data_IF_898366713042
#
_entry.id   IF_898366713042
#
_cell.length_a   1.000
_cell.length_b   1.000
_cell.length_c   1.000
_cell.angle_alpha   90.00
_cell.angle_beta   90.00
_cell.angle_gamma   90.00
#
_symmetry.space_group_name_H-M   'P 1'
#
loop_
_entity.id
_entity.type
_entity.pdbx_description
1 polymer ?
#
# COMPACT_ATOMS: atom_id res chain seq x y z
N UNK A 1 -8.56 -9.06 -3.26
CA UNK A 1 -8.06 -7.57 -3.28
C UNK A 1 -7.12 -7.93 -2.59
N UNK A 2 -6.07 -7.44 -3.23
CA UNK A 2 -4.84 -7.67 -2.51
C UNK A 2 -4.20 -5.19 -2.41
N UNK A 3 -3.80 -5.28 -1.63
CA UNK A 3 -3.19 -3.45 -1.86
C UNK A 3 -2.18 -3.65 -1.23
N UNK A 4 -1.12 -2.34 -1.40
CA UNK A 4 0.26 -2.05 -1.48
C UNK A 4 0.14 -0.52 -0.50
N UNK A 5 0.69 -0.69 0.35
CA UNK A 5 0.41 0.68 1.45
C UNK A 5 2.02 1.19 1.33
N UNK A 6 1.77 2.34 0.80
CA UNK A 6 3.32 2.66 0.70
C UNK A 6 3.78 2.83 -0.57
N UNK A 7 2.81 2.59 -1.66
CA UNK A 7 3.28 2.39 -2.99
C UNK A 7 4.19 2.70 -4.18
N UNK A 8 4.40 4.38 -3.75
CA UNK A 8 4.40 5.47 -4.85
C UNK A 8 3.87 5.39 -5.97
N UNK A 9 4.84 4.20 -7.14
CA UNK A 9 4.03 4.58 -8.47
C UNK A 9 3.90 2.85 -8.96
N UNK A 10 4.01 2.18 -7.92
CA UNK A 10 3.79 0.51 -8.30
C UNK A 10 4.73 -0.25 -8.43
N UNK A 11 5.98 0.25 -9.46
CA UNK A 11 6.58 -0.32 -10.35
C UNK A 11 7.45 -1.45 -8.93
N UNK A 12 7.76 -1.23 -8.36
CA UNK A 12 8.72 -2.04 -6.94
C UNK A 12 7.89 -3.67 -6.51
N UNK A 13 6.40 -2.67 -6.34
CA UNK A 13 5.54 -4.09 -6.10
C UNK A 13 4.99 -5.70 -7.76
N UNK A 14 5.44 -4.78 -8.63
CA UNK A 14 5.05 -5.28 -10.10
C UNK A 14 4.90 -6.88 -10.22
N UNK A 15 6.72 -7.05 -9.83
CA UNK A 15 7.74 -8.05 -10.07
C UNK A 15 6.48 -9.23 -8.91
N UNK A 16 6.17 -9.24 -8.06
CA UNK A 16 5.68 -9.76 -6.77
C UNK A 16 3.90 -10.08 -7.06
N UNK A 17 3.60 -8.97 -7.70
CA UNK A 17 1.94 -8.88 -7.64
C UNK A 17 1.84 -9.88 -8.82
N UNK A 18 2.45 -9.84 -10.30
CA UNK A 18 2.58 -10.63 -11.27
C UNK A 18 2.62 -12.24 -10.90
N UNK A 19 3.57 -12.49 -9.94
CA UNK A 19 3.81 -14.07 -9.56
C UNK A 19 2.01 -14.23 -8.95
N UNK A 20 1.95 -13.43 -7.61
CA UNK A 20 0.94 -13.67 -6.86
C UNK A 20 -0.69 -13.80 -7.34
N UNK A 21 -0.62 -13.09 -8.93
CA UNK A 21 -1.62 -13.24 -9.70
C UNK A 21 -1.19 -14.47 -10.46
N UNK A 22 -0.87 -14.84 -10.79
CA UNK A 22 -0.20 -15.92 -11.93
C UNK A 22 -0.43 -17.22 -10.70
N UNK A 23 0.05 -16.82 -9.87
CA UNK A 23 -0.29 -18.39 -9.23
C UNK A 23 -2.00 -18.58 -8.58
N UNK A 24 -2.61 -17.80 -8.28
CA UNK A 24 -3.63 -17.59 -8.05
C UNK A 24 -4.81 -17.90 -9.25
N UNK A 25 -4.41 -17.54 -10.37
CA UNK A 25 -5.33 -17.69 -11.83
C UNK A 25 -4.91 -19.24 -12.34
N UNK A 26 -3.41 -19.73 -11.52
CA UNK A 26 -3.12 -21.02 -12.14
C UNK A 26 -3.93 -22.03 -10.88
N UNK A 27 -4.97 -21.72 -10.31
CA UNK A 27 -5.92 -22.21 -9.45
C UNK A 27 -6.84 -22.02 -9.46
N UNK A 28 -7.56 -20.78 -9.93
CA UNK A 28 -8.72 -20.45 -10.33
C UNK A 28 -8.33 -19.15 -11.25
N UNK A 29 -8.81 -19.84 -12.81
CA UNK A 29 -8.83 -18.94 -14.10
C UNK A 29 -9.61 -17.84 -14.21
N UNK A 30 -10.50 -17.75 -14.05
CA UNK A 30 -11.64 -16.85 -13.49
C UNK A 30 -11.81 -15.60 -12.15
N UNK A 31 -11.12 -16.30 -11.16
CA UNK A 31 -11.18 -15.40 -9.91
C UNK A 31 -10.34 -13.69 -10.40
N UNK A 32 -11.43 -13.25 -10.38
CA UNK A 32 -11.16 -11.65 -10.65
C UNK A 32 -10.10 -10.94 -9.16
N UNK A 33 -9.05 -10.18 -9.83
CA UNK A 33 -8.38 -9.60 -8.87
C UNK A 33 -7.70 -8.40 -9.05
N UNK A 34 -8.36 -7.88 -7.75
CA UNK A 34 -8.29 -6.31 -7.56
C UNK A 34 -6.66 -5.95 -6.81
N UNK A 35 -6.14 -5.09 -6.99
CA UNK A 35 -4.81 -4.56 -7.04
C UNK A 35 -5.04 -3.24 -6.28
N UNK A 36 -4.63 -2.91 -5.48
CA UNK A 36 -5.24 -1.59 -4.85
C UNK A 36 -3.89 -1.00 -4.27
N UNK A 37 -2.88 0.41 -4.56
CA UNK A 37 -1.91 1.24 -4.37
C UNK A 37 -2.44 2.25 -3.74
N UNK A 38 -2.11 2.34 -2.75
CA UNK A 38 -2.50 3.28 -2.07
C UNK A 38 -1.13 4.37 -1.65
N UNK A 39 -1.01 5.37 -1.59
CA UNK A 39 0.19 6.45 -1.29
C UNK A 39 -0.03 7.52 -1.32
N UNK A 40 0.38 8.56 -0.95
CA UNK A 40 0.08 9.99 -0.84
C UNK A 40 0.79 10.44 -2.43
N UNK A 41 1.54 10.06 -2.82
CA UNK A 41 2.04 10.36 -4.26
C UNK A 41 0.97 10.63 -5.29
N UNK A 42 1.39 11.61 -6.24
CA UNK A 42 0.60 11.61 -7.57
C UNK A 42 1.02 10.50 -8.30
N UNK A 43 -0.86 10.33 -8.66
CA UNK A 43 -1.15 8.81 -8.95
C UNK A 43 -0.88 9.15 -11.09
N UNK A 44 -0.16 10.28 -11.07
CA UNK A 44 0.01 10.36 -12.87
C UNK A 44 1.75 9.14 -13.15
N UNK A 45 2.45 9.06 -12.33
CA UNK A 45 3.35 7.93 -11.96
C UNK A 45 2.78 6.75 -11.36
N UNK A 46 2.09 6.38 -11.45
CA UNK A 46 0.95 4.75 -11.33
C UNK A 46 0.42 4.63 -12.42
N UNK A 47 -0.27 6.07 -12.89
CA UNK A 47 -0.68 5.88 -14.45
C UNK A 47 -0.60 5.13 -15.80
N UNK A 48 1.10 5.74 -15.57
CA UNK A 48 2.23 5.42 -16.81
C UNK A 48 2.34 4.32 -16.50
N UNK A 49 2.83 4.46 -15.61
CA UNK A 49 3.24 2.39 -14.94
C UNK A 49 2.60 1.02 -14.97
N UNK A 50 0.82 1.73 -14.45
CA UNK A 50 -0.22 0.54 -15.03
C UNK A 50 -0.82 0.67 -16.34
N UNK A 51 -0.26 1.45 -17.03
CA UNK A 51 -0.75 1.34 -18.94
C UNK A 51 0.27 0.37 -19.51
N UNK A 52 1.85 0.33 -18.50
CA UNK A 52 2.91 -0.17 -20.06
C UNK A 52 3.03 -1.41 -19.03
N UNK A 53 2.38 -1.76 -18.09
CA UNK A 53 2.64 -2.87 -16.86
C UNK A 53 2.02 -3.90 -18.04
N UNK A 54 2.80 -5.44 -17.73
CA UNK A 54 2.28 -6.74 -17.95
C UNK A 54 1.13 -7.11 -16.70
N UNK A 55 1.10 -6.53 -16.16
CA UNK A 55 0.15 -6.92 -15.02
C UNK A 55 -1.56 -6.50 -15.78
N UNK A 56 -1.73 -5.14 -16.75
CA UNK A 56 -2.73 -4.32 -16.71
C UNK A 56 -3.56 -5.21 -18.08
N UNK A 57 -2.53 -6.19 -19.00
CA UNK A 57 -2.34 -7.02 -19.80
C UNK A 57 -3.14 -8.44 -19.51
N UNK A 58 -2.87 -8.83 -18.08
CA UNK A 58 -4.09 -9.93 -17.50
C UNK A 58 -5.43 -9.77 -17.44
N UNK A 59 -5.77 -11.06 -18.03
CA UNK A 59 -7.42 -11.22 -17.57
C UNK A 59 -7.90 -11.25 -16.24
N UNK A 60 -8.75 -10.73 -16.17
CA UNK A 60 -9.15 -10.32 -14.20
C UNK A 60 -8.73 -9.80 -13.36
N UNK A 61 -7.41 -9.37 -13.81
CA UNK A 61 -6.95 -8.13 -13.39
C UNK A 61 -7.35 -7.01 -13.21
N UNK A 62 -7.66 -6.11 -12.51
CA UNK A 62 -7.67 -4.43 -12.28
C UNK A 62 -7.18 -4.27 -11.28
N UNK A 63 -6.66 -2.74 -11.34
CA UNK A 63 -5.60 -2.10 -10.59
C UNK A 63 -6.97 -1.14 -9.93
N UNK A 64 -6.21 -0.13 -8.69
CA UNK A 64 -7.11 1.08 -8.22
C UNK A 64 -5.60 1.86 -7.39
N UNK A 65 -5.96 2.81 -7.85
CA UNK A 65 -4.79 3.89 -7.00
C UNK A 65 -5.63 4.95 -6.25
N UNK A 66 -5.18 4.59 -5.02
CA UNK A 66 -6.12 5.30 -3.76
C UNK A 66 -4.89 6.57 -3.14
N UNK A 67 -5.11 7.69 -3.96
CA UNK A 67 -4.14 8.83 -3.53
C UNK A 67 -4.55 9.57 -1.87
N UNK A 68 -4.04 8.48 -0.94
CA UNK A 68 -4.19 9.34 0.91
C UNK A 68 -3.56 8.46 0.97
N UNK A 69 -2.88 9.05 2.46
CA UNK A 69 -2.15 8.53 3.42
C UNK A 69 -2.88 7.13 3.98
N UNK A 70 -1.78 6.33 4.29
CA UNK A 70 -2.21 5.00 4.63
C UNK A 70 -1.94 4.45 6.07
N UNK A 71 -1.94 5.51 6.68
CA UNK A 71 -2.15 5.92 8.93
C UNK A 71 -3.46 6.23 8.71
N UNK A 72 -4.50 6.69 7.38
CA UNK A 72 -5.91 6.81 7.41
C UNK A 72 -6.86 5.64 7.22
N UNK A 73 -7.76 5.68 8.07
CA UNK A 73 -8.51 4.58 7.66
C UNK A 73 -9.60 4.52 6.20
N UNK A 74 -9.73 3.58 5.63
CA UNK A 74 -9.61 2.51 4.59
C UNK A 74 -10.58 2.06 4.41
N UNK A 75 -12.17 2.49 4.98
CA UNK A 75 -13.43 1.86 4.72
C UNK A 75 -14.08 1.38 3.75
N UNK A 76 -13.61 1.81 2.48
CA UNK A 76 -13.46 1.02 1.21
C UNK A 76 -12.81 -0.62 0.82
N UNK A 77 -11.90 -0.87 1.89
CA UNK A 77 -11.22 -1.86 2.07
C UNK A 77 -11.91 -2.73 2.90
N UNK A 78 -12.28 -2.35 3.73
CA UNK A 78 -13.32 -3.24 5.18
C UNK A 78 -13.91 -4.55 4.99
N UNK A 79 -13.34 -5.48 4.96
CA UNK A 79 -13.96 -6.57 4.87
C UNK A 79 -14.06 -7.37 3.75
N UNK A 80 -12.80 -6.56 2.73
CA UNK A 80 -12.46 -6.73 1.10
C UNK A 80 -11.14 -7.52 1.29
N UNK A 81 -10.58 -6.91 1.93
CA UNK A 81 -8.84 -6.83 1.79
C UNK A 81 -8.26 -8.23 2.10
N UNK A 82 -7.90 -9.10 1.30
CA UNK A 82 -7.46 -10.14 1.41
C UNK A 82 -5.60 -10.68 1.41
N UNK A 83 -5.09 -9.02 1.54
CA UNK A 83 -3.40 -9.45 1.32
C UNK A 83 -3.45 -8.11 1.37
N UNK A 84 -2.79 -7.84 2.15
CA UNK A 84 -1.58 -6.43 2.21
C UNK A 84 -0.52 -6.50 2.03
N UNK A 85 0.37 -5.85 1.72
CA UNK A 85 2.03 -5.45 1.52
C UNK A 85 2.30 -3.73 1.97
N UNK A 86 3.33 -3.91 2.79
CA UNK A 86 4.09 -2.38 2.81
C UNK A 86 5.96 -3.10 3.04
N UNK A 87 6.26 -2.37 1.54
CA UNK A 87 7.73 -2.21 1.61
C UNK A 87 8.59 -1.11 1.90
N UNK A 88 9.35 -0.91 2.94
CA UNK A 88 9.94 0.55 2.95
C UNK A 88 9.62 1.41 2.96
N UNK A 89 7.61 1.11 3.39
CA UNK A 89 7.31 2.83 3.76
C UNK A 89 6.67 3.25 5.37
N UNK A 90 6.92 2.57 6.18
CA UNK A 90 7.09 2.61 7.46
C UNK A 90 7.58 3.07 8.48
N UNK A 91 8.62 3.23 7.45
CA UNK A 91 9.20 4.49 8.68
C UNK A 91 8.90 5.76 8.53
N UNK A 92 8.23 6.04 6.98
CA UNK A 92 8.31 7.09 7.25
C UNK A 92 6.83 8.07 8.39
N UNK A 93 7.29 9.15 8.80
CA UNK A 93 6.66 9.87 9.78
C UNK A 93 4.89 10.17 9.53
N UNK A 94 4.06 10.26 10.15
CA UNK A 94 2.65 10.11 10.08
C UNK A 94 2.88 11.30 8.88
N UNK A 95 1.80 11.15 7.99
CA UNK A 95 1.39 12.06 7.40
C UNK A 95 -0.06 12.25 6.98
N UNK A 96 -1.30 13.26 7.01
CA UNK A 96 -1.75 14.06 6.84
C UNK A 96 -2.41 14.09 5.52
N UNK A 97 -3.17 13.38 5.19
CA UNK A 97 -4.07 14.21 3.95
C UNK A 97 -4.49 15.08 3.71
N UNK A 98 -4.06 16.29 3.59
CA UNK A 98 -5.09 17.66 3.71
C UNK A 98 -5.92 17.66 2.47
N UNK A 99 -7.52 18.50 2.49
CA UNK A 99 -8.02 18.99 1.35
C UNK A 99 -7.16 20.28 0.89
N UNK A 100 -7.09 20.42 -0.27
CA UNK A 100 -6.87 21.25 -1.32
C UNK A 100 -7.70 22.39 -0.78
N UNK A 101 -7.29 23.07 0.20
CA UNK A 101 -7.77 24.72 -0.07
C UNK A 101 -8.26 25.00 -1.18
N UNK A 102 -9.57 25.78 -1.04
CA UNK A 102 -10.46 26.28 -2.16
C UNK A 102 -9.93 27.70 -3.30
N UNK A 103 -8.23 27.28 -3.40
CA UNK A 103 -7.62 28.27 -3.78
C UNK A 103 -7.10 27.23 -5.27
N UNK A 104 -7.26 25.98 -5.61
CA UNK A 104 -7.40 25.39 -6.55
C UNK A 104 -5.94 24.71 -6.98
N UNK A 105 -5.19 24.63 -5.88
CA UNK A 105 -3.74 23.88 -5.50
C UNK A 105 -3.74 23.13 -5.21
N UNK A 106 -3.01 20.98 -6.10
CA UNK A 106 -3.12 19.83 -5.25
C UNK A 106 -2.79 20.17 -3.97
N UNK A 107 -3.73 18.70 -3.62
CA UNK A 107 -3.77 18.34 -2.41
C UNK A 107 -2.17 18.27 -1.54
N UNK A 108 -2.67 19.31 -0.51
CA UNK A 108 -1.04 19.57 0.51
C UNK A 108 -1.20 18.11 1.46
N UNK A 109 -0.22 17.91 2.09
CA UNK A 109 0.08 16.93 3.09
C UNK A 109 0.61 17.67 4.12
N UNK A 110 0.44 17.19 5.13
CA UNK A 110 1.01 18.36 6.41
C UNK A 110 2.03 16.88 7.10
N UNK A 111 2.96 16.29 7.22
CA UNK A 111 4.03 15.33 8.24
C UNK A 111 3.50 16.04 9.59
N UNK A 112 2.88 15.08 10.39
CA UNK A 112 2.88 15.66 11.59
C UNK A 112 4.23 14.67 12.71
N UNK A 113 4.72 15.45 13.15
CA UNK A 113 6.01 15.08 14.25
C UNK A 113 5.50 14.27 15.05
N UNK A 114 4.89 12.75 15.06
CA UNK A 114 4.80 12.13 16.20
C UNK A 114 6.25 11.68 17.37
N UNK A 115 5.95 12.84 18.38
CA UNK A 115 7.13 12.48 19.41
C UNK A 115 6.68 11.22 20.59
N UNK A 116 6.85 10.27 20.48
CA UNK A 116 6.60 9.09 21.31
C UNK A 116 6.97 9.75 23.05
N UNK A 117 6.24 9.41 23.72
CA UNK A 117 6.18 9.94 25.08
C UNK A 117 7.83 9.59 25.92
N UNK A 118 9.24 10.23 25.62
CA UNK A 118 10.25 9.71 26.18
C UNK A 118 11.53 9.12 25.09
N UNK A 119 11.41 9.94 24.18
CA UNK A 119 12.56 10.36 23.24
C UNK A 119 13.20 11.18 23.35
N UNK A 120 14.44 11.35 24.60
CA UNK A 120 15.37 12.64 24.48
C UNK A 120 15.77 11.91 22.84
N UNK A 121 16.68 13.04 22.32
CA UNK A 121 17.08 13.37 20.58
C UNK A 121 18.56 12.31 21.22
N UNK A 122 18.43 11.40 20.08
CA UNK A 122 19.13 10.48 19.41
C UNK A 122 19.48 10.44 18.34
N UNK A 123 20.43 11.42 17.52
CA UNK A 123 21.02 10.81 16.44
C UNK A 123 21.69 9.22 16.43
N UNK A 124 21.01 8.21 15.88
CA UNK A 124 21.45 7.51 15.01
C UNK A 124 21.47 6.98 13.49
N UNK A 125 22.73 6.88 13.49
CA UNK A 125 23.23 6.20 11.74
C UNK A 125 23.06 4.95 11.61
N UNK A 126 22.05 4.62 10.38
CA UNK A 126 21.81 3.30 9.47
C UNK A 126 21.73 2.38 10.58
N UNK A 127 20.39 1.38 9.84
CA UNK A 127 19.92 0.26 9.87
C UNK A 127 18.62 0.02 8.85
N UNK A 128 19.51 -1.25 8.15
CA UNK A 128 18.12 -1.91 7.83
C UNK A 128 16.98 -1.38 7.51
N UNK A 129 16.44 -1.83 6.29
CA UNK A 129 15.41 -1.23 5.02
C UNK A 129 14.59 -3.02 5.18
N UNK A 130 13.64 -3.37 6.16
CA UNK A 130 12.80 -4.18 6.17
C UNK A 130 11.42 -4.53 5.44
N UNK A 131 11.50 -5.24 4.73
CA UNK A 131 10.10 -5.87 3.74
C UNK A 131 9.21 -6.34 4.72
N UNK A 132 8.12 -5.09 4.81
CA UNK A 132 6.43 -6.15 5.70
C UNK A 132 5.57 -6.62 4.90
N UNK A 133 5.31 -7.83 5.32
CA UNK A 133 4.38 -8.58 4.32
C UNK A 133 2.68 -8.76 5.58
N UNK A 134 1.39 -8.01 5.12
CA UNK A 134 0.60 -8.85 5.69
C UNK A 134 -0.20 -9.91 4.92
N UNK A 135 -0.16 -10.74 5.44
CA UNK A 135 -0.74 -12.11 4.53
C UNK A 135 -2.37 -12.79 5.53
N UNK A 136 -3.74 -11.69 5.57
CA UNK A 136 -4.71 -12.18 5.89
C UNK A 136 -5.35 -13.74 5.64
N UNK A 137 -4.48 -14.85 6.72
CA UNK A 137 -4.94 -15.87 6.16
C UNK A 137 -6.71 -16.28 7.32
N UNK A 138 -7.45 -16.25 6.44
CA UNK A 138 -9.01 -16.38 6.40
C UNK A 138 -9.31 -16.76 7.84
N UNK A 139 -10.42 -14.98 7.90
CA UNK A 139 -11.47 -15.36 8.70
C UNK A 139 -12.27 -16.50 9.91
N UNK A 140 -11.97 -15.55 11.04
CA UNK A 140 -12.88 -15.65 12.05
C UNK A 140 -12.99 -14.50 12.71
N UNK A 141 -13.95 -14.15 12.98
CA UNK A 141 -14.60 -12.83 14.20
C UNK A 141 -12.98 -12.29 15.25
N UNK A 142 -12.86 -11.10 14.91
CA UNK A 142 -12.24 -10.30 16.34
C UNK A 142 -10.48 -9.99 15.68
N UNK A 143 -10.79 -8.55 14.91
CA UNK A 143 -9.91 -7.23 15.50
C UNK A 143 -8.05 -8.17 15.42
N UNK A 144 -7.49 -8.68 14.41
CA UNK A 144 -6.48 -9.06 14.62
C UNK A 144 -5.56 -9.15 12.89
N UNK A 145 -4.83 -7.52 12.97
CA UNK A 145 -3.62 -7.87 12.35
C UNK A 145 -2.61 -8.51 12.57
N UNK A 146 -1.81 -9.34 11.76
CA UNK A 146 -0.32 -10.14 12.30
C UNK A 146 0.41 -8.97 11.27
N UNK A 147 1.36 -9.13 12.31
CA UNK A 147 2.66 -8.47 11.81
C UNK A 147 3.68 -9.23 11.54
N UNK A 148 4.66 -10.19 10.36
CA UNK A 148 5.07 -11.14 10.17
C UNK A 148 6.39 -10.00 9.61
N UNK A 149 8.01 -10.51 10.74
CA UNK A 149 9.03 -9.38 10.40
C UNK A 149 9.74 -10.89 9.79
N UNK A 150 10.20 -10.91 8.26
CA UNK A 150 11.05 -11.54 7.89
C UNK A 150 12.81 -11.09 8.44
N UNK A 151 13.64 -12.44 8.94
CA UNK A 151 15.02 -12.00 8.84
C UNK A 151 15.41 -12.07 7.66
#
# INVERSE_FOLDING_TARGET
MIADYGAADGVNSNRLFERIVRYIHGINPSLNVRLVYIDIADPAAFNQFWADSHLSELKHVEAEYIRRSFYEPFPELAGRLNIGFSSTALHWMDTETVDADSSGTSPAYRQTSYQPPGAGSSQNNGSAIGEYFFANARVLSSREVYWCWLP
#
